data_IF_837862512820
#
_entry.id   IF_837862512820
#
_cell.length_a   1.000
_cell.length_b   1.000
_cell.length_c   1.000
_cell.angle_alpha   90.00
_cell.angle_beta   90.00
_cell.angle_gamma   90.00
#
_symmetry.space_group_name_H-M   'P 1'
#
loop_
_entity.id
_entity.type
_entity.pdbx_description
1 polymer ?
#
# COMPACT_ATOMS: atom_id res chain seq x y z
N UNK A 1 28.30 -10.68 -22.43
CA UNK A 1 26.48 -10.95 -22.15
C UNK A 1 25.94 -9.84 -21.40
N UNK A 2 26.59 -8.72 -21.57
CA UNK A 2 26.37 -7.22 -21.20
C UNK A 2 25.83 -5.81 -21.62
N UNK A 3 25.19 -6.21 -23.08
CA UNK A 3 24.76 -5.33 -23.81
C UNK A 3 23.47 -4.88 -23.52
N UNK A 4 22.79 -5.67 -22.67
CA UNK A 4 20.99 -5.42 -22.57
C UNK A 4 21.11 -5.11 -21.22
N UNK A 5 21.29 -4.68 -20.19
CA UNK A 5 21.34 -4.21 -19.29
C UNK A 5 20.44 -2.47 -19.32
N UNK A 6 21.32 -1.89 -20.00
CA UNK A 6 21.20 -0.58 -20.49
C UNK A 6 20.04 0.00 -20.95
N UNK A 7 19.53 -0.80 -21.80
CA UNK A 7 18.29 -0.42 -22.38
C UNK A 7 16.95 -1.27 -21.63
N UNK A 8 16.97 -2.30 -20.68
CA UNK A 8 16.38 -2.60 -19.35
C UNK A 8 15.99 -1.56 -18.87
N UNK A 9 16.95 -0.93 -18.65
CA UNK A 9 17.03 0.35 -16.86
C UNK A 9 16.23 1.39 -17.83
N UNK A 10 16.69 1.97 -18.77
CA UNK A 10 16.18 2.76 -19.51
C UNK A 10 14.44 2.94 -19.87
N UNK A 11 14.37 1.62 -20.41
CA UNK A 11 12.78 1.18 -20.67
C UNK A 11 11.84 1.14 -19.45
N UNK A 12 12.70 1.18 -17.93
CA UNK A 12 11.62 0.90 -16.69
C UNK A 12 12.01 2.51 -16.11
N UNK A 13 13.08 3.37 -16.45
CA UNK A 13 13.08 4.82 -15.96
C UNK A 13 11.75 5.56 -16.79
N UNK A 14 11.56 5.33 -18.31
CA UNK A 14 10.52 5.99 -19.46
C UNK A 14 9.38 5.85 -18.74
N UNK A 15 9.08 4.23 -18.25
CA UNK A 15 7.81 3.71 -17.92
C UNK A 15 7.64 4.07 -16.07
N UNK A 16 8.54 4.57 -15.50
CA UNK A 16 7.98 5.34 -14.11
C UNK A 16 7.91 6.33 -14.86
N UNK A 17 8.39 7.44 -15.62
CA UNK A 17 8.44 8.47 -15.79
C UNK A 17 7.19 9.09 -16.67
N UNK A 18 6.44 8.06 -17.10
CA UNK A 18 4.97 7.90 -17.51
C UNK A 18 3.87 7.96 -16.82
N UNK A 19 4.36 6.96 -16.09
CA UNK A 19 3.30 6.91 -14.49
C UNK A 19 3.34 8.21 -13.72
N UNK A 20 4.51 8.42 -13.05
CA UNK A 20 4.51 9.95 -12.78
C UNK A 20 4.04 11.12 -13.47
N UNK A 21 3.91 11.26 -14.76
CA UNK A 21 3.18 12.32 -15.40
C UNK A 21 1.88 12.02 -15.14
N UNK A 22 1.37 10.70 -15.10
CA UNK A 22 0.25 10.29 -15.31
C UNK A 22 -0.42 10.69 -13.66
N UNK A 23 0.17 10.37 -12.73
CA UNK A 23 -0.12 11.17 -11.56
C UNK A 23 -0.46 12.33 -11.25
N UNK A 24 0.65 13.34 -11.81
CA UNK A 24 0.67 14.83 -12.11
C UNK A 24 -0.18 15.40 -12.47
N UNK A 25 -0.73 14.93 -13.95
CA UNK A 25 -1.78 14.98 -14.78
C UNK A 25 -2.91 15.01 -14.14
N UNK A 26 -3.36 13.69 -13.44
CA UNK A 26 -4.64 13.72 -13.01
C UNK A 26 -5.02 14.50 -11.73
N UNK A 27 -3.94 15.02 -10.79
CA UNK A 27 -3.87 16.07 -9.84
C UNK A 27 -4.43 17.41 -10.13
N UNK A 28 -3.61 17.80 -11.52
CA UNK A 28 -4.24 19.14 -11.73
C UNK A 28 -5.48 19.18 -12.58
N UNK A 29 -5.96 18.23 -13.67
CA UNK A 29 -6.76 18.00 -14.04
C UNK A 29 -8.53 17.83 -13.17
N UNK A 30 -8.31 16.67 -12.48
CA UNK A 30 -9.57 16.47 -12.13
C UNK A 30 -8.98 17.04 -10.14
N UNK A 31 -8.45 17.84 -9.80
CA UNK A 31 -7.92 18.06 -8.08
C UNK A 31 -7.75 16.73 -7.33
N UNK A 32 -7.39 17.61 -5.99
CA UNK A 32 -7.43 16.65 -4.99
C UNK A 32 -8.22 15.50 -4.91
N UNK A 33 -9.31 15.80 -4.59
CA UNK A 33 -10.35 15.00 -4.10
C UNK A 33 -10.40 13.49 -4.85
N UNK A 34 -10.53 13.65 -6.33
CA UNK A 34 -10.30 12.51 -7.39
C UNK A 34 -9.08 11.59 -7.36
N UNK A 35 -8.10 12.39 -7.53
CA UNK A 35 -6.80 12.34 -7.28
C UNK A 35 -6.54 11.12 -5.54
N UNK A 36 -6.45 11.66 -4.84
CA UNK A 36 -6.49 10.94 -3.90
C UNK A 36 -7.28 9.53 -3.29
N UNK A 37 -9.04 9.58 -4.04
CA UNK A 37 -9.48 8.32 -3.96
C UNK A 37 -8.84 7.41 -4.71
N UNK A 38 -8.15 7.66 -6.03
CA UNK A 38 -7.96 6.66 -6.81
C UNK A 38 -6.24 6.22 -6.68
N UNK A 39 -5.41 7.04 -5.49
CA UNK A 39 -4.99 6.87 -4.68
C UNK A 39 -4.64 5.70 -3.71
N UNK A 40 -6.21 5.85 -2.62
CA UNK A 40 -6.41 4.99 -2.24
C UNK A 40 -6.95 3.29 -2.86
N UNK A 41 -7.20 3.28 -3.82
CA UNK A 41 -7.89 2.31 -4.73
C UNK A 41 -6.64 1.60 -4.69
N UNK A 42 -5.59 2.09 -5.64
CA UNK A 42 -4.86 0.98 -6.27
C UNK A 42 -3.81 1.01 -4.91
N UNK A 43 -3.39 1.91 -3.44
CA UNK A 43 -2.87 1.73 -2.74
C UNK A 43 -3.15 0.18 -1.61
N UNK A 44 -4.86 0.31 -1.54
CA UNK A 44 -5.58 -0.95 -1.08
C UNK A 44 -5.45 -1.86 -1.96
N UNK A 45 -5.09 -2.04 -3.38
CA UNK A 45 -4.86 -3.15 -4.10
C UNK A 45 -3.42 -3.73 -3.93
N UNK A 46 -2.76 -2.93 -3.83
CA UNK A 46 -1.29 -3.20 -3.80
C UNK A 46 -0.92 -4.16 -2.33
N UNK A 47 -1.59 -3.64 -1.14
CA UNK A 47 -1.61 -4.04 0.14
C UNK A 47 -2.28 -5.32 0.10
N UNK A 48 -3.63 -5.51 -0.61
CA UNK A 48 -4.65 -6.80 -0.80
C UNK A 48 -4.09 -7.94 -1.25
N UNK A 49 -3.27 -7.25 -2.56
CA UNK A 49 -2.57 -8.44 -2.99
C UNK A 49 -1.28 -9.15 -2.03
N UNK A 50 0.01 -8.12 -1.84
CA UNK A 50 1.02 -8.40 -0.77
C UNK A 50 0.65 -9.08 0.42
N UNK A 51 -0.11 -8.68 1.07
CA UNK A 51 -0.30 -9.22 2.81
C UNK A 51 -1.00 -10.77 2.04
N UNK A 52 -1.78 -10.76 0.80
CA UNK A 52 -2.92 -11.97 0.69
C UNK A 52 -1.64 -12.99 0.37
N UNK A 53 -0.80 -12.79 -0.75
CA UNK A 53 0.48 -13.63 -0.67
C UNK A 53 1.05 -14.09 0.48
N UNK A 54 1.34 -13.01 1.65
CA UNK A 54 1.98 -13.22 2.28
C UNK A 54 1.18 -14.26 3.71
N UNK A 55 0.01 -14.29 3.69
CA UNK A 55 -0.55 -15.01 4.13
C UNK A 55 -0.89 -16.31 3.76
N UNK A 56 -0.68 -16.59 2.35
CA UNK A 56 -1.14 -18.20 1.71
C UNK A 56 0.59 -18.30 2.13
N UNK A 57 1.52 -17.82 1.85
CA UNK A 57 2.92 -18.64 2.38
C UNK A 57 3.13 -19.22 3.72
N UNK A 58 2.51 -18.01 5.16
CA UNK A 58 2.67 -18.18 6.15
C UNK A 58 1.66 -19.95 6.59
N UNK A 59 0.53 -19.90 5.64
CA UNK A 59 -0.66 -21.07 5.56
C UNK A 59 -0.04 -22.35 5.13
N UNK A 60 0.99 -22.25 4.21
CA UNK A 60 1.80 -23.34 3.33
C UNK A 60 2.58 -23.79 4.73
N UNK A 61 3.64 -23.05 5.17
CA UNK A 61 4.40 -23.15 5.89
C UNK A 61 3.99 -24.15 7.19
N UNK A 62 2.50 -23.51 7.70
CA UNK A 62 1.80 -23.83 8.74
C UNK A 62 1.06 -25.63 8.59
N UNK A 63 0.47 -25.95 7.86
CA UNK A 63 0.25 -27.03 7.32
C UNK A 63 0.85 -27.93 6.38
N UNK A 64 2.39 -27.60 6.47
CA UNK A 64 3.22 -28.59 5.59
C UNK A 64 3.05 -29.26 4.71
N UNK A 65 2.55 -28.03 3.37
CA UNK A 65 1.67 -28.45 1.91
C UNK A 65 2.69 -28.79 1.22
N UNK A 66 2.85 -30.14 0.46
CA UNK A 66 3.63 -30.84 -0.36
C UNK A 66 3.40 -30.87 -1.70
N UNK A 67 2.13 -30.49 -1.90
CA UNK A 67 1.67 -30.19 -3.44
C UNK A 67 1.48 -28.63 -4.03
N UNK A 68 1.32 -27.92 -3.47
CA UNK A 68 1.80 -26.81 -3.83
C UNK A 68 2.81 -25.58 -3.46
N UNK A 69 4.30 -26.75 -3.60
CA UNK A 69 5.70 -26.68 -3.24
C UNK A 69 6.45 -26.02 -4.78
N UNK A 70 5.44 -26.16 -6.29
CA UNK A 70 6.14 -25.62 -6.85
C UNK A 70 5.41 -25.02 -7.33
N UNK A 71 4.38 -24.31 -6.88
CA UNK A 71 3.70 -22.52 -6.90
C UNK A 71 3.66 -21.81 -5.98
N UNK A 72 4.83 -21.89 -4.88
CA UNK A 72 5.10 -21.18 -3.77
C UNK A 72 5.92 -20.22 -3.74
N UNK A 73 7.01 -20.41 -4.72
CA UNK A 73 7.99 -19.29 -5.33
C UNK A 73 7.03 -18.32 -5.69
N UNK A 74 6.28 -18.30 -6.41
CA UNK A 74 5.30 -16.92 -6.69
C UNK A 74 4.71 -16.04 -5.42
N UNK A 75 3.75 -17.03 -4.81
CA UNK A 75 3.22 -15.57 -3.79
C UNK A 75 4.42 -15.02 -2.57
N UNK A 76 5.76 -16.04 -2.69
CA UNK A 76 6.93 -15.23 -2.28
C UNK A 76 7.13 -14.24 -2.70
N UNK A 77 7.77 -14.24 -4.01
CA UNK A 77 7.80 -13.08 -4.79
C UNK A 77 7.08 -12.06 -4.70
N UNK A 78 5.99 -12.17 -4.99
CA UNK A 78 4.68 -11.44 -5.08
C UNK A 78 4.49 -10.50 -3.39
N UNK A 79 4.70 -11.34 -2.13
CA UNK A 79 4.56 -10.77 -0.99
C UNK A 79 5.25 -9.66 -0.73
N UNK A 80 6.69 -9.63 -0.92
CA UNK A 80 7.55 -8.61 -1.50
C UNK A 80 6.74 -7.24 -1.66
N UNK A 81 5.56 -7.42 -2.11
CA UNK A 81 4.76 -6.45 -2.58
C UNK A 81 4.53 -5.52 -1.41
N UNK A 82 4.25 -6.26 -0.42
CA UNK A 82 3.65 -5.62 1.06
C UNK A 82 4.63 -4.21 1.49
N UNK A 83 5.79 -4.41 1.29
CA UNK A 83 6.93 -3.61 1.53
C UNK A 83 7.54 -2.30 0.96
N UNK A 84 7.00 -3.14 -0.78
CA UNK A 84 6.75 -1.66 -1.67
C UNK A 84 6.05 -0.50 -1.83
N UNK A 85 4.74 -1.42 -1.65
CA UNK A 85 3.56 -0.71 -1.46
C UNK A 85 3.45 0.15 -0.19
N UNK A 86 4.90 0.01 0.83
CA UNK A 86 4.84 1.09 2.28
C UNK A 86 5.30 2.36 1.97
N UNK A 87 5.84 3.27 0.96
CA UNK A 87 5.93 4.34 0.55
C UNK A 87 4.58 4.83 -0.06
N UNK A 88 3.39 4.19 -0.97
CA UNK A 88 2.23 4.93 -1.32
C UNK A 88 1.37 4.73 -0.23
N UNK A 89 1.63 4.10 0.71
CA UNK A 89 0.81 4.27 2.37
C UNK A 89 1.50 5.56 3.08
N UNK A 90 2.48 5.97 3.25
CA UNK A 90 3.11 7.07 3.88
C UNK A 90 2.81 8.08 3.06
N UNK A 91 2.89 8.35 1.78
CA UNK A 91 1.81 9.63 1.00
C UNK A 91 0.95 9.38 1.36
N UNK A 92 0.05 8.61 1.40
CA UNK A 92 -1.74 8.47 1.63
C UNK A 92 -1.77 9.27 3.26
N UNK A 93 -0.81 9.41 4.00
CA UNK A 93 -1.22 10.40 5.56
C UNK A 93 -1.14 11.79 4.97
N UNK A 94 -0.44 11.83 3.73
CA UNK A 94 -0.35 13.67 3.48
C UNK A 94 -1.93 13.57 3.08
N UNK A 95 -2.75 12.93 2.34
CA UNK A 95 -4.22 12.86 2.34
C UNK A 95 -5.19 13.19 3.16
N UNK A 96 -5.01 12.72 4.71
CA UNK A 96 -5.86 12.51 5.39
C UNK A 96 -7.13 13.26 5.14
N UNK A 97 -6.76 14.91 5.21
CA UNK A 97 -8.08 15.62 5.30
C UNK A 97 -9.10 15.50 4.08
N UNK A 98 -8.15 15.30 2.62
CA UNK A 98 -9.13 15.34 1.65
C UNK A 98 -9.86 13.66 1.64
N UNK A 99 -9.56 13.09 2.14
CA UNK A 99 -9.88 11.47 1.77
C UNK A 99 -10.82 11.31 2.98
N UNK A 100 -10.84 11.52 3.99
CA UNK A 100 -11.64 11.26 5.52
C UNK A 100 -12.14 12.21 5.71
N UNK A 101 -13.60 11.67 6.42
CA UNK A 101 -14.50 12.96 6.93
C UNK A 101 -14.13 13.96 8.11
N UNK A 102 -13.84 12.62 8.30
CA UNK A 102 -13.21 12.75 10.43
C UNK A 102 -12.05 13.27 10.41
N UNK A 103 -11.35 13.71 9.57
CA UNK A 103 -10.03 14.43 9.70
C UNK A 103 -10.48 15.71 9.08
N UNK A 104 -11.50 16.10 8.81
CA UNK A 104 -11.85 17.61 8.35
C UNK A 104 -12.45 18.11 9.21
N UNK A 105 -12.34 19.51 9.58
CA UNK A 105 -12.75 20.95 11.08
C UNK A 105 -14.01 20.32 10.60
N UNK A 106 -15.13 20.42 9.67
CA UNK A 106 -16.16 20.10 9.69
C UNK A 106 -17.17 18.87 10.34
N UNK A 107 -16.01 17.54 10.33
CA UNK A 107 -16.04 16.56 11.09
C UNK A 107 -15.80 16.34 12.23
N UNK A 108 -16.04 17.37 13.01
CA UNK A 108 -15.51 16.67 14.16
C UNK A 108 -16.77 17.67 15.44
N UNK A 109 -17.82 18.04 14.70
CA UNK A 109 -18.88 18.11 15.35
C UNK A 109 -20.00 17.07 14.93
N UNK A 110 -19.72 16.40 14.29
CA UNK A 110 -21.02 14.62 13.72
C UNK A 110 -20.64 13.80 14.98
N UNK A 111 -21.84 13.55 15.26
CA UNK A 111 -21.90 13.16 16.63
C UNK A 111 -21.64 11.79 16.53
N UNK A 112 -21.90 10.78 15.52
CA UNK A 112 -21.09 9.59 15.00
C UNK A 112 -19.70 9.31 14.85
N UNK A 113 -19.03 10.99 14.46
CA UNK A 113 -17.74 10.94 14.56
C UNK A 113 -17.39 11.00 16.07
N UNK A 114 -17.58 12.19 16.72
CA UNK A 114 -17.18 12.20 18.21
C UNK A 114 -17.70 11.14 19.16
N UNK A 115 -18.10 10.18 18.61
CA UNK A 115 -18.74 8.87 19.71
C UNK A 115 -17.40 8.11 19.02
N UNK A 116 -16.55 8.14 18.20
CA UNK A 116 -15.50 7.43 17.96
C UNK A 116 -14.21 8.15 17.58
N UNK A 117 -13.89 9.27 18.15
CA UNK A 117 -13.25 10.33 18.21
C UNK A 117 -11.73 9.39 19.13
N UNK A 118 -11.71 9.05 20.10
CA UNK A 118 -11.22 8.08 20.47
C UNK A 118 -10.20 6.78 19.68
N UNK A 119 -10.89 6.43 18.82
CA UNK A 119 -10.37 5.83 17.45
C UNK A 119 -10.25 6.61 16.26
N UNK A 120 -10.56 7.66 16.00
CA UNK A 120 -11.09 8.50 14.55
C UNK A 120 -10.09 9.91 15.20
N UNK A 121 -9.13 9.74 15.15
CA UNK A 121 -8.11 10.80 15.61
C UNK A 121 -6.52 10.40 14.70
N UNK A 122 -6.08 11.72 14.00
CA UNK A 122 -4.84 11.71 13.38
C UNK A 122 -3.70 11.08 13.99
N UNK A 123 -3.45 11.06 15.01
CA UNK A 123 -1.89 10.87 15.73
C UNK A 123 -2.33 9.12 16.00
N UNK A 124 -3.80 9.00 16.49
CA UNK A 124 -3.66 7.16 16.48
C UNK A 124 -3.22 6.87 15.51
N UNK A 125 -4.09 7.20 14.66
CA UNK A 125 -4.43 6.90 12.80
C UNK A 125 -2.87 6.62 12.07
N UNK A 126 -2.48 7.60 12.59
CA UNK A 126 -0.47 7.64 11.86
C UNK A 126 0.07 6.41 12.83
N UNK A 127 0.35 6.37 14.28
CA UNK A 127 0.52 5.62 15.11
C UNK A 127 0.25 4.06 14.61
N UNK A 128 -1.28 3.90 14.99
CA UNK A 128 -1.53 2.55 14.25
C UNK A 128 -1.29 1.82 12.85
N UNK A 129 -1.15 2.59 11.88
CA UNK A 129 -0.80 2.81 10.16
C UNK A 129 1.09 2.32 10.70
N UNK A 130 1.91 2.84 11.11
CA UNK A 130 3.14 2.67 11.33
C UNK A 130 3.31 1.12 11.93
N UNK A 131 2.54 0.92 13.08
CA UNK A 131 2.55 -0.55 13.42
C UNK A 131 2.13 -1.20 12.34
N UNK A 132 0.98 -1.09 11.74
CA UNK A 132 0.80 -1.82 10.81
C UNK A 132 2.01 -2.48 9.82
N UNK A 133 2.70 -1.31 9.11
CA UNK A 133 3.52 -1.42 8.19
C UNK A 133 5.16 -2.41 9.25
N UNK A 134 4.92 -1.88 10.48
CA UNK A 134 6.17 -2.52 10.52
C UNK A 134 5.54 -4.43 11.39
N UNK A 135 4.15 -4.76 11.40
CA UNK A 135 4.24 -5.67 11.36
C UNK A 135 4.11 -6.87 9.90
N UNK A 136 4.08 -6.54 9.12
CA UNK A 136 4.33 -6.37 7.69
C UNK A 136 5.68 -7.06 7.31
N UNK A 137 6.32 -5.64 7.76
CA UNK A 137 8.06 -6.48 7.49
C UNK A 137 8.40 -7.47 8.67
N UNK A 138 7.88 -7.47 9.67
CA UNK A 138 8.28 -8.10 10.97
C UNK A 138 7.89 -9.64 9.90
N UNK A 139 6.63 -10.11 9.48
CA UNK A 139 5.77 -11.20 9.26
C UNK A 139 6.22 -11.62 7.91
N UNK A 140 7.01 -10.55 7.26
CA UNK A 140 7.86 -10.64 5.69
C UNK A 140 8.89 -11.62 6.04
N UNK A 141 9.89 -10.99 7.30
CA UNK A 141 11.02 -11.39 7.43
C UNK A 141 10.66 -13.01 8.20
N UNK A 142 9.96 -13.19 8.64
CA UNK A 142 9.78 -14.92 9.35
C UNK A 142 9.18 -16.01 8.30
N UNK A 143 8.24 -15.61 7.66
CA UNK A 143 7.75 -16.01 6.27
C UNK A 143 8.61 -16.78 5.65
N UNK A 144 9.78 -15.71 4.83
CA UNK A 144 10.09 -15.49 3.75
C UNK A 144 11.36 -15.70 3.83
#
# INVERSE_FOLDING_TARGET
>A
MSSGSGTTVRSLLLLSAVGLMGAAATYLVEGPVRFWANWLVWMVFGIAVGLGCLFIVALEHQVQSIWSVPLRRVPERLSSLALWVTPLVLAALLGLPVLYPWAKPAGASVPAIVLKSAWLNTPFFIVRTLICVALWFLAYGLVV
#
